data_IF_295239130723
#
_entry.id   IF_295239130723
#
_cell.length_a   1.000
_cell.length_b   1.000
_cell.length_c   1.000
_cell.angle_alpha   90.00
_cell.angle_beta   90.00
_cell.angle_gamma   90.00
#
_symmetry.space_group_name_H-M   'P 1'
#
loop_
_entity.id
_entity.type
_entity.pdbx_description
1 polymer ?
#
# COMPACT_ATOMS: atom_id res chain seq x y z
N UNK A 1 -6.42 6.27 -13.67
CA UNK A 1 -5.79 6.16 -12.37
C UNK A 1 -6.60 5.31 -11.37
N UNK A 2 -7.12 4.04 -10.91
CA UNK A 2 -6.88 3.68 -9.81
C UNK A 2 -6.22 3.55 -8.39
N UNK A 3 -5.13 3.81 -8.54
CA UNK A 3 -4.05 4.21 -7.61
C UNK A 3 -4.15 5.40 -6.76
N UNK A 4 -3.49 5.26 -5.99
CA UNK A 4 -3.03 6.71 -5.56
C UNK A 4 -1.64 6.74 -5.36
N UNK A 5 -1.28 7.53 -6.88
CA UNK A 5 -0.23 7.75 -7.64
C UNK A 5 0.98 8.28 -6.77
N UNK A 6 0.67 9.69 -6.13
CA UNK A 6 1.28 10.06 -5.10
C UNK A 6 1.94 9.16 -3.71
N UNK A 7 1.45 8.25 -3.57
CA UNK A 7 1.73 7.50 -2.35
C UNK A 7 2.04 5.94 -2.45
N UNK A 8 2.26 5.93 -4.22
CA UNK A 8 2.59 4.85 -4.52
C UNK A 8 1.97 3.46 -4.19
N UNK A 9 0.59 3.85 -4.14
CA UNK A 9 -0.28 2.73 -3.30
C UNK A 9 -1.91 2.07 -4.05
N UNK A 10 -1.91 1.13 -4.30
CA UNK A 10 -3.05 -0.08 -4.86
C UNK A 10 -3.88 -0.50 -4.09
N UNK A 11 -4.99 -0.24 -3.75
CA UNK A 11 -5.79 -0.43 -2.97
C UNK A 11 -6.74 -1.45 -3.48
N UNK A 12 -7.23 -1.73 -4.57
CA UNK A 12 -7.97 -2.26 -5.32
C UNK A 12 -7.54 -3.44 -6.37
N UNK A 13 -6.23 -3.21 -6.89
CA UNK A 13 -5.19 -3.86 -8.22
C UNK A 13 -4.35 -4.40 -7.37
N UNK A 14 -4.04 -4.79 -6.35
CA UNK A 14 -3.18 -5.61 -5.59
C UNK A 14 -2.88 -7.26 -5.44
N UNK A 15 -2.66 -7.26 -6.85
CA UNK A 15 -3.11 -9.05 -7.38
C UNK A 15 -1.91 -9.53 -8.12
N UNK A 16 -0.70 -9.74 -7.02
CA UNK A 16 0.68 -10.08 -7.80
C UNK A 16 0.61 -11.79 -7.67
N UNK A 17 0.05 -12.58 -8.20
CA UNK A 17 -0.26 -14.37 -8.78
C UNK A 17 -0.20 -14.18 -10.33
N UNK A 18 0.19 -15.50 -10.52
CA UNK A 18 0.19 -16.19 -11.72
C UNK A 18 -1.18 -17.11 -12.05
N UNK A 19 -2.01 -16.75 -12.87
CA UNK A 19 -3.43 -16.93 -12.95
C UNK A 19 -4.03 -16.49 -14.60
N UNK A 20 -4.86 -16.36 -14.63
CA UNK A 20 -6.08 -16.31 -15.35
C UNK A 20 -7.05 -15.30 -14.92
N UNK A 21 -7.62 -14.16 -15.92
CA UNK A 21 -8.61 -13.58 -15.96
C UNK A 21 -9.54 -13.85 -16.91
N UNK A 22 -10.96 -13.04 -16.65
CA UNK A 22 -11.69 -13.49 -17.90
C UNK A 22 -13.10 -12.47 -17.59
N UNK A 23 -12.72 -11.58 -19.09
CA UNK A 23 -13.43 -10.07 -18.75
C UNK A 23 -14.72 -10.26 -19.74
N UNK A 24 -15.99 -9.97 -19.22
CA UNK A 24 -17.17 -9.31 -19.69
C UNK A 24 -17.43 -8.30 -20.11
N UNK A 25 -17.22 -7.27 -21.01
CA UNK A 25 -17.54 -6.07 -21.20
C UNK A 25 -18.24 -5.68 -21.87
N UNK A 26 -19.31 -4.74 -21.42
CA UNK A 26 -20.41 -4.28 -22.14
C UNK A 26 -20.24 -2.64 -22.49
N UNK A 27 -21.05 -2.06 -22.96
CA UNK A 27 -21.04 -0.34 -23.13
C UNK A 27 -20.45 0.22 -22.38
N UNK A 28 -21.39 -0.26 -21.00
CA UNK A 28 -21.31 1.09 -19.66
C UNK A 28 -21.11 0.04 -18.59
N UNK A 29 -20.90 -1.04 -18.57
CA UNK A 29 -20.39 -2.00 -17.03
C UNK A 29 -19.31 -3.40 -17.99
N UNK A 30 -18.43 -3.55 -16.71
CA UNK A 30 -17.50 -4.98 -16.94
C UNK A 30 -17.98 -5.70 -15.82
N UNK A 31 -17.18 -7.33 -16.14
CA UNK A 31 -17.71 -7.92 -15.22
C UNK A 31 -15.87 -8.62 -15.29
N UNK A 32 -15.16 -9.09 -14.15
CA UNK A 32 -13.85 -9.64 -14.82
C UNK A 32 -13.97 -10.66 -13.59
N UNK A 33 -14.25 -11.84 -13.53
CA UNK A 33 -13.52 -12.73 -12.81
C UNK A 33 -12.10 -13.40 -12.71
N UNK A 34 -10.80 -13.67 -11.81
CA UNK A 34 -9.86 -14.10 -11.78
C UNK A 34 -9.57 -14.73 -10.81
N UNK A 35 -8.62 -16.06 -11.42
CA UNK A 35 -8.29 -17.05 -10.79
C UNK A 35 -7.09 -17.37 -10.34
N UNK A 36 -5.97 -17.17 -9.44
CA UNK A 36 -4.56 -17.64 -9.50
C UNK A 36 -3.93 -18.01 -8.44
N UNK A 37 -2.38 -18.16 -8.65
CA UNK A 37 -1.77 -18.59 -7.22
C UNK A 37 -0.53 -17.62 -6.83
N UNK A 38 -0.52 -17.35 -5.86
CA UNK A 38 0.73 -16.47 -5.50
C UNK A 38 1.32 -17.32 -4.27
N UNK A 39 3.03 -17.72 -4.01
CA UNK A 39 4.11 -18.26 -3.34
C UNK A 39 4.77 -17.19 -3.43
N UNK A 40 5.43 -16.90 -2.07
CA UNK A 40 6.62 -15.90 -2.00
C UNK A 40 7.63 -17.22 -1.84
N UNK A 41 8.72 -17.42 -2.66
CA UNK A 41 9.71 -18.24 -2.54
C UNK A 41 10.94 -17.14 -1.51
N UNK A 42 10.90 -17.87 0.06
CA UNK A 42 12.16 -17.16 0.40
C UNK A 42 13.17 -18.13 0.45
N UNK A 43 14.48 -17.52 -0.12
CA UNK A 43 15.67 -18.26 -0.20
C UNK A 43 15.76 -18.69 1.62
N UNK A 44 16.34 -20.03 1.63
CA UNK A 44 16.61 -20.71 2.50
C UNK A 44 17.80 -20.57 3.55
N UNK A 45 18.58 -19.34 3.13
CA UNK A 45 19.37 -18.91 4.09
C UNK A 45 18.09 -17.69 5.17
N UNK A 46 17.78 -17.07 4.55
CA UNK A 46 16.90 -15.86 5.63
C UNK A 46 15.76 -16.49 6.35
N UNK A 47 15.37 -17.73 6.43
CA UNK A 47 14.63 -18.78 6.77
C UNK A 47 15.96 -19.21 8.40
N UNK A 48 16.89 -19.66 7.52
CA UNK A 48 17.97 -20.17 9.51
C UNK A 48 18.19 -18.99 9.91
N UNK A 49 18.81 -17.66 9.26
CA UNK A 49 18.88 -16.26 10.09
C UNK A 49 17.63 -16.36 11.30
N UNK A 50 16.39 -16.46 11.00
CA UNK A 50 15.85 -15.86 11.67
C UNK A 50 15.07 -17.02 12.28
N UNK A 51 15.05 -18.65 12.31
CA UNK A 51 14.89 -20.00 13.31
C UNK A 51 15.36 -19.64 14.09
N UNK A 52 16.91 -19.33 13.95
CA UNK A 52 18.12 -19.02 15.38
C UNK A 52 18.03 -17.18 16.26
N UNK A 53 17.13 -17.05 16.22
CA UNK A 53 17.17 -15.62 16.93
C UNK A 53 15.14 -15.82 17.58
N UNK A 54 14.57 -16.32 17.68
CA UNK A 54 13.40 -16.33 18.63
C UNK A 54 12.46 -15.34 18.40
N UNK A 55 12.72 -14.93 16.57
CA UNK A 55 12.00 -13.50 16.35
C UNK A 55 10.72 -13.70 16.03
N UNK A 56 9.98 -12.69 15.93
CA UNK A 56 8.69 -12.85 15.56
C UNK A 56 9.38 -12.61 13.94
N UNK A 57 8.58 -13.18 13.19
CA UNK A 57 8.10 -13.18 11.62
C UNK A 57 8.85 -14.12 11.04
N UNK A 58 9.39 -15.39 12.00
CA UNK A 58 10.41 -16.65 11.55
C UNK A 58 8.80 -17.29 10.91
N UNK A 59 8.22 -17.82 11.52
CA UNK A 59 7.24 -18.53 11.57
C UNK A 59 5.98 -18.06 10.13
N UNK A 60 6.25 -17.27 10.48
CA UNK A 60 5.39 -15.89 9.23
C UNK A 60 5.82 -16.42 8.11
N UNK A 61 6.84 -16.16 7.82
CA UNK A 61 7.86 -16.85 6.92
C UNK A 61 7.89 -17.76 6.38
N UNK A 62 7.62 -18.96 6.69
CA UNK A 62 7.78 -20.29 6.46
C UNK A 62 6.32 -20.50 6.23
N UNK A 63 5.16 -19.91 6.99
CA UNK A 63 3.67 -20.29 6.88
C UNK A 63 3.22 -19.43 5.82
N UNK A 64 4.12 -18.30 4.73
CA UNK A 64 3.97 -18.00 3.73
C UNK A 64 4.12 -18.90 2.29
N UNK A 65 5.70 -19.98 2.65
CA UNK A 65 6.29 -20.54 1.72
C UNK A 65 5.37 -21.65 1.20
N UNK A 66 3.61 -21.70 1.39
CA UNK A 66 2.88 -22.63 0.56
C UNK A 66 2.12 -21.59 -0.29
N UNK A 67 1.25 -22.45 -1.72
CA UNK A 67 0.59 -22.07 -2.70
C UNK A 67 -0.62 -21.14 -1.86
N UNK A 68 -0.91 -20.30 -1.83
CA UNK A 68 -2.20 -19.26 -1.89
C UNK A 68 -2.74 -19.25 -3.31
N UNK A 69 -4.22 -19.65 -3.35
CA UNK A 69 -4.92 -19.57 -4.17
C UNK A 69 -5.41 -18.93 -3.99
N UNK A 70 -5.88 -17.62 -5.30
CA UNK A 70 -6.52 -16.18 -4.81
C UNK A 70 -7.66 -16.20 -6.05
N UNK A 71 -8.84 -16.17 -5.72
CA UNK A 71 -10.10 -15.49 -6.74
C UNK A 71 -10.80 -14.53 -6.27
N UNK A 72 -11.25 -13.76 -7.34
CA UNK A 72 -12.28 -12.71 -7.07
C UNK A 72 -12.89 -12.31 -8.17
N UNK A 73 -13.78 -11.45 -8.24
CA UNK A 73 -14.87 -10.92 -8.81
C UNK A 73 -15.25 -9.66 -9.02
N UNK A 74 -14.71 -8.95 -9.76
CA UNK A 74 -14.85 -7.13 -10.26
C UNK A 74 -15.93 -6.74 -10.99
N UNK A 75 -17.01 -6.08 -10.44
CA UNK A 75 -17.81 -5.18 -11.42
C UNK A 75 -17.40 -3.76 -11.82
N UNK A 76 -17.39 -3.36 -12.50
CA UNK A 76 -17.40 -1.66 -12.84
C UNK A 76 -18.03 -1.61 -13.98
N UNK A 77 -19.04 -0.09 -13.39
CA UNK A 77 -19.72 0.66 -14.08
C UNK A 77 -19.52 1.87 -14.56
N UNK A 78 -19.48 2.71 -15.59
CA UNK A 78 -19.44 4.05 -15.84
C UNK A 78 -20.81 4.67 -16.69
N UNK A 79 -21.16 5.47 -15.92
CA UNK A 79 -22.42 6.51 -16.40
C UNK A 79 -21.69 8.00 -16.61
N UNK A 80 -21.86 7.89 -18.33
CA UNK A 80 -21.46 9.29 -18.57
C UNK A 80 -22.60 10.39 -18.59
N UNK A 81 -22.05 11.50 -17.99
CA UNK A 81 -23.41 12.86 -17.53
C UNK A 81 -23.19 13.30 -18.48
N UNK A 82 -22.48 13.84 -19.91
CA UNK A 82 -22.40 14.76 -20.39
C UNK A 82 -21.64 14.36 -21.75
N UNK A 83 -22.14 14.88 -22.90
CA UNK A 83 -21.62 14.89 -24.28
C UNK A 83 -19.59 15.15 -24.14
N UNK A 84 -19.24 15.85 -23.08
CA UNK A 84 -18.01 16.24 -22.98
C UNK A 84 -16.79 15.12 -22.28
N UNK A 85 -17.36 14.14 -22.18
CA UNK A 85 -16.95 13.02 -21.04
C UNK A 85 -17.25 12.99 -19.64
N UNK A 86 -17.94 13.79 -18.85
CA UNK A 86 -17.78 13.62 -17.68
C UNK A 86 -18.49 12.74 -17.32
N UNK A 87 -18.16 12.04 -16.60
CA UNK A 87 -19.03 10.44 -15.79
C UNK A 87 -18.53 10.45 -14.14
N UNK A 88 -19.32 9.32 -14.20
CA UNK A 88 -19.34 8.84 -12.55
C UNK A 88 -18.48 7.44 -13.22
N UNK A 89 -18.12 6.68 -11.90
CA UNK A 89 -17.35 5.32 -11.98
C UNK A 89 -17.91 4.81 -10.87
N UNK A 90 -18.06 3.43 -10.71
CA UNK A 90 -18.26 2.61 -9.39
C UNK A 90 -17.96 1.41 -9.76
N UNK A 91 -16.95 0.87 -8.56
CA UNK A 91 -16.61 -0.56 -9.16
C UNK A 91 -16.91 -1.40 -7.25
N UNK A 92 -17.35 -2.46 -7.42
CA UNK A 92 -17.44 -3.49 -6.80
C UNK A 92 -16.16 -4.91 -6.79
N UNK A 93 -15.89 -4.99 -5.68
CA UNK A 93 -14.95 -6.69 -5.52
C UNK A 93 -15.19 -7.17 -4.26
N UNK A 94 -15.06 -8.78 -4.46
CA UNK A 94 -15.05 -9.68 -3.92
C UNK A 94 -14.08 -10.22 -3.76
N UNK A 95 -13.06 -10.64 -2.73
CA UNK A 95 -12.08 -11.56 -3.07
C UNK A 95 -11.96 -13.05 -1.76
N UNK A 96 -11.87 -13.78 -2.23
CA UNK A 96 -11.25 -14.57 -1.51
C UNK A 96 -9.93 -15.49 -1.95
N UNK A 97 -9.17 -15.85 -0.47
CA UNK A 97 -7.96 -16.78 -0.37
C UNK A 97 -8.08 -17.67 0.20
N UNK A 98 -7.13 -18.60 -0.29
CA UNK A 98 -6.97 -19.79 0.61
C UNK A 98 -5.27 -20.36 0.71
N UNK A 99 -4.98 -20.85 1.39
CA UNK A 99 -3.52 -21.54 1.92
C UNK A 99 -3.99 -23.05 2.48
N UNK A 100 -3.22 -23.91 1.44
CA UNK A 100 -3.63 -25.07 2.46
C UNK A 100 -2.49 -25.47 3.50
N UNK A 101 -2.95 -27.23 3.99
CA UNK A 101 -2.61 -27.09 4.75
C UNK A 101 -1.01 -26.96 4.40
N UNK A 102 0.21 -27.14 5.44
CA UNK A 102 1.38 -27.62 4.88
C UNK A 102 2.37 -28.05 6.44
N UNK A 103 3.57 -28.92 6.44
CA UNK A 103 4.40 -29.13 6.63
C UNK A 103 5.93 -28.80 7.00
N UNK A 104 6.51 -28.19 7.85
CA UNK A 104 7.82 -27.83 8.18
C UNK A 104 8.40 -28.37 9.53
N UNK A 105 9.99 -28.64 8.91
CA UNK A 105 10.83 -29.16 10.19
C UNK A 105 11.12 -27.74 10.70
N UNK A 106 11.17 -27.46 12.13
CA UNK A 106 11.75 -26.18 12.85
C UNK A 106 13.45 -26.47 12.56
N UNK A 107 13.71 -27.40 12.99
CA UNK A 107 15.36 -27.47 12.47
C UNK A 107 15.82 -27.99 11.58
N UNK A 108 16.38 -27.99 10.31
CA UNK A 108 16.84 -28.27 9.11
C UNK A 108 17.77 -29.44 9.52
N UNK A 109 18.18 -29.61 10.44
CA UNK A 109 19.06 -30.89 11.29
C UNK A 109 18.39 -31.93 12.05
N UNK A 110 17.29 -31.27 12.90
CA UNK A 110 16.58 -32.01 13.49
C UNK A 110 15.10 -32.67 12.75
N UNK A 111 15.41 -33.86 12.37
CA UNK A 111 14.22 -34.11 12.26
C UNK A 111 12.90 -34.73 12.81
N UNK A 112 12.92 -34.66 13.86
CA UNK A 112 12.05 -34.99 15.15
C UNK A 112 11.16 -33.64 15.31
N UNK A 113 11.08 -32.37 14.78
CA UNK A 113 10.37 -31.52 15.42
C UNK A 113 9.78 -30.78 13.88
N UNK A 114 8.55 -31.70 14.04
CA UNK A 114 7.66 -31.31 12.54
C UNK A 114 6.81 -29.87 12.64
N UNK A 115 6.86 -29.20 12.56
CA UNK A 115 5.88 -28.11 12.61
C UNK A 115 4.57 -28.39 11.58
N UNK A 116 3.08 -28.64 12.00
CA UNK A 116 2.36 -28.88 10.84
C UNK A 116 1.36 -27.58 10.93
N UNK A 117 1.39 -26.60 10.15
CA UNK A 117 0.44 -25.11 9.50
C UNK A 117 -1.08 -26.09 8.97
N UNK A 118 -1.96 -25.24 9.72
CA UNK A 118 -3.21 -25.56 9.41
C UNK A 118 -3.35 -24.73 7.84
N UNK A 119 -4.43 -25.24 7.28
CA UNK A 119 -5.42 -24.31 5.75
C UNK A 119 -5.65 -23.43 6.68
N UNK A 120 -5.81 -22.16 5.83
CA UNK A 120 -5.99 -20.20 6.12
C UNK A 120 -7.19 -19.88 5.33
N UNK A 121 -7.84 -19.56 5.47
CA UNK A 121 -9.11 -18.71 4.32
C UNK A 121 -8.39 -17.30 4.73
N UNK A 122 -8.96 -16.64 3.65
CA UNK A 122 -9.10 -14.87 3.58
C UNK A 122 -10.18 -14.35 2.74
N UNK A 123 -11.08 -13.54 3.43
CA UNK A 123 -11.56 -12.40 2.21
C UNK A 123 -11.64 -10.84 1.84
N UNK A 124 -11.75 -10.71 1.07
CA UNK A 124 -11.88 -9.13 1.06
C UNK A 124 -13.12 -8.33 0.47
N UNK A 125 -13.78 -7.59 0.62
CA UNK A 125 -14.98 -6.85 -0.15
C UNK A 125 -14.39 -5.24 0.22
N UNK A 126 -15.12 -4.47 -1.02
CA UNK A 126 -14.63 -3.24 -1.75
C UNK A 126 -15.05 -2.67 -2.91
N UNK A 127 -14.94 -1.48 -2.93
CA UNK A 127 -15.84 -0.73 -3.91
C UNK A 127 -14.85 0.82 -4.09
N UNK A 128 -15.15 1.50 -4.89
CA UNK A 128 -14.38 2.47 -5.81
C UNK A 128 -15.21 3.34 -5.91
N UNK A 129 -15.99 4.58 -5.94
CA UNK A 129 -16.59 5.56 -6.34
C UNK A 129 -15.96 6.86 -7.28
N UNK A 130 -15.84 6.87 -8.32
CA UNK A 130 -15.08 7.71 -9.27
C UNK A 130 -15.67 8.92 -9.96
N UNK A 131 -15.22 10.12 -10.09
CA UNK A 131 -16.01 11.39 -10.69
C UNK A 131 -14.67 11.97 -11.80
N UNK A 132 -15.02 11.42 -13.19
CA UNK A 132 -13.96 11.92 -13.84
C UNK A 132 -14.28 12.79 -15.01
N UNK A 133 -13.05 13.65 -16.03
CA UNK A 133 -13.47 13.69 -17.29
C UNK A 133 -14.15 15.68 -17.36
N UNK A 134 -14.49 15.80 -16.02
CA UNK A 134 -14.74 17.35 -15.44
C UNK A 134 -13.49 18.17 -15.80
N UNK A 135 -12.37 17.88 -16.21
CA UNK A 135 -11.36 18.97 -17.48
C UNK A 135 -10.55 18.21 -17.20
N UNK A 136 -9.01 17.79 -18.18
CA UNK A 136 -8.48 17.02 -19.04
C UNK A 136 -7.74 16.52 -18.28
N UNK A 137 -8.05 15.08 -18.38
CA UNK A 137 -7.04 14.27 -17.45
C UNK A 137 -7.61 14.54 -15.65
N UNK A 138 -8.86 15.02 -15.47
CA UNK A 138 -8.96 15.26 -13.99
C UNK A 138 -9.87 14.31 -13.98
N UNK A 139 -9.40 13.70 -12.41
CA UNK A 139 -10.69 12.75 -11.95
C UNK A 139 -10.60 12.53 -9.87
N UNK A 140 -11.79 12.66 -9.66
CA UNK A 140 -12.17 12.35 -8.38
C UNK A 140 -12.10 10.95 -7.78
N UNK A 141 -11.60 9.80 -6.81
CA UNK A 141 -11.74 8.51 -6.63
C UNK A 141 -12.03 8.55 -4.88
N UNK A 142 -12.57 7.96 -4.77
CA UNK A 142 -13.00 7.62 -2.76
C UNK A 142 -13.33 6.31 -3.13
N UNK A 143 -12.45 5.23 -2.38
CA UNK A 143 -12.75 4.08 -2.16
C UNK A 143 -12.47 3.36 -0.58
N UNK A 144 -13.26 1.88 -0.23
CA UNK A 144 -13.19 1.44 0.67
C UNK A 144 -12.95 -0.18 0.33
N UNK A 145 -12.47 -0.53 1.49
CA UNK A 145 -11.77 -2.28 1.51
C UNK A 145 -11.91 -2.62 2.77
N UNK A 146 -12.87 -3.70 2.91
CA UNK A 146 -12.78 -4.64 4.45
C UNK A 146 -12.21 -6.15 4.10
N UNK A 147 -11.26 -6.41 5.02
CA UNK A 147 -10.58 -7.79 4.59
C UNK A 147 -10.78 -8.46 5.95
N UNK A 148 -10.90 -9.51 5.97
CA UNK A 148 -10.78 -10.27 6.94
C UNK A 148 -9.52 -11.69 6.58
N UNK A 149 -9.37 -11.99 8.05
CA UNK A 149 -8.04 -13.83 8.11
C UNK A 149 -7.23 -13.39 7.04
N UNK A 150 -6.56 -14.29 6.40
CA UNK A 150 -5.62 -14.10 4.99
C UNK A 150 -5.41 -12.78 4.36
N UNK A 151 -6.25 -12.33 4.29
CA UNK A 151 -6.29 -11.29 2.76
C UNK A 151 -6.46 -9.75 4.02
N UNK A 152 -6.60 -10.11 5.21
CA UNK A 152 -6.18 -8.81 6.09
C UNK A 152 -4.47 -7.82 5.48
N UNK A 153 -3.99 -9.52 5.16
CA UNK A 153 -2.14 -9.29 5.17
C UNK A 153 -1.96 -8.21 3.69
N UNK A 154 -3.08 -8.31 2.70
CA UNK A 154 -2.75 -8.15 1.38
C UNK A 154 -2.05 -9.26 0.71
N UNK A 155 -1.28 -9.39 -0.63
CA UNK A 155 -0.95 -10.65 -0.96
C UNK A 155 0.85 -10.60 -1.38
N UNK A 156 0.99 -9.11 -1.03
CA UNK A 156 2.60 -9.34 -0.84
C UNK A 156 3.62 -8.59 0.60
N UNK A 157 2.41 -8.93 1.71
CA UNK A 157 2.68 -9.06 2.96
C UNK A 157 3.03 -10.40 3.27
N UNK A 158 3.77 -10.68 4.14
CA UNK A 158 3.99 -12.08 5.10
C UNK A 158 3.32 -11.73 6.43
N UNK A 159 2.25 -12.88 6.99
CA UNK A 159 1.46 -12.52 7.88
C UNK A 159 1.55 -12.53 8.89
N UNK A 160 1.44 -11.88 10.37
CA UNK A 160 2.69 -11.91 11.58
C UNK A 160 1.09 -12.50 12.37
N UNK A 161 1.23 -12.03 13.33
CA UNK A 161 0.05 -12.39 14.93
C UNK A 161 -0.74 -13.11 15.12
N UNK A 162 -0.30 -14.23 14.48
CA UNK A 162 -1.34 -15.50 14.49
C UNK A 162 -1.92 -15.95 15.87
N UNK A 163 -3.39 -16.45 15.87
CA UNK A 163 -3.53 -16.95 16.97
C UNK A 163 -3.53 -18.06 17.86
N UNK A 164 -3.53 -18.57 18.39
CA UNK A 164 -3.00 -20.34 19.05
C UNK A 164 -3.17 -21.52 18.26
N UNK A 165 -3.67 -21.23 17.50
CA UNK A 165 -4.19 -22.09 15.81
C UNK A 165 -3.07 -22.04 15.02
N UNK A 166 -2.34 -21.22 14.99
CA UNK A 166 -1.45 -20.44 13.76
C UNK A 166 -2.26 -20.08 13.02
N UNK A 167 -3.60 -19.66 12.80
CA UNK A 167 -4.64 -19.28 11.71
C UNK A 167 -4.40 -17.24 11.78
N UNK A 168 -4.92 -16.94 10.58
CA UNK A 168 -5.20 -15.40 10.34
C UNK A 168 -6.62 -15.02 10.78
N UNK A 169 -7.40 -15.99 11.26
CA UNK A 169 -9.03 -15.87 11.23
C UNK A 169 -9.42 -14.46 12.00
N UNK A 170 -9.01 -14.51 12.52
CA UNK A 170 -9.38 -13.30 13.56
C UNK A 170 -8.77 -11.92 12.86
N UNK A 171 -7.77 -11.95 12.17
CA UNK A 171 -7.21 -10.55 11.45
C UNK A 171 -8.08 -9.94 10.52
N UNK A 172 -8.12 -8.76 10.43
CA UNK A 172 -8.86 -7.81 9.93
C UNK A 172 -8.52 -6.31 9.30
N UNK A 173 -8.40 -6.08 8.44
CA UNK A 173 -8.19 -4.93 7.79
C UNK A 173 -9.31 -3.70 7.25
N UNK A 174 -9.94 -2.61 8.04
CA UNK A 174 -9.98 -1.56 6.80
C UNK A 174 -9.36 -0.63 6.42
N UNK A 175 -9.62 -0.37 4.83
CA UNK A 175 -9.13 0.80 4.61
C UNK A 175 -10.21 1.90 3.71
N UNK A 176 -9.84 2.66 3.95
CA UNK A 176 -10.36 4.18 3.38
C UNK A 176 -9.73 5.14 2.65
N UNK A 177 -9.55 5.30 1.28
CA UNK A 177 -8.91 6.36 0.75
C UNK A 177 -9.80 7.75 -0.41
N UNK A 178 -8.40 8.20 -0.80
CA UNK A 178 -8.89 9.07 -1.83
C UNK A 178 -7.83 9.12 -2.63
N UNK A 179 -8.27 9.58 -4.03
CA UNK A 179 -7.33 9.86 -5.01
C UNK A 179 -8.12 11.13 -5.94
N UNK A 180 -6.79 11.90 -6.15
CA UNK A 180 -7.43 12.97 -7.23
C UNK A 180 -6.68 13.32 -8.16
N UNK A 181 -6.60 13.84 -9.13
CA UNK A 181 -5.92 14.79 -10.27
C UNK A 181 -6.74 15.75 -11.10
N UNK A 182 -6.32 17.19 -10.82
CA UNK A 182 -7.04 18.17 -11.94
C UNK A 182 -6.41 19.00 -12.30
N UNK A 183 -6.27 19.08 -13.41
CA UNK A 183 -5.32 20.06 -14.48
C UNK A 183 -6.12 21.26 -15.30
N UNK A 184 -5.89 22.46 -14.80
CA UNK A 184 -6.29 23.30 -15.52
C UNK A 184 -5.20 24.00 -16.47
N UNK A 185 -4.92 25.08 -17.11
CA UNK A 185 -4.40 25.50 -17.93
C UNK A 185 -2.92 26.50 -17.83
N UNK A 186 -3.10 26.81 -16.15
CA UNK A 186 -2.13 26.99 -15.47
C UNK A 186 -1.87 26.62 -14.55
N UNK A 187 -2.57 25.95 -13.99
CA UNK A 187 -2.12 25.41 -12.49
C UNK A 187 -3.12 23.70 -12.70
N UNK A 188 -2.76 22.78 -11.64
CA UNK A 188 -3.20 21.44 -11.75
C UNK A 188 -2.90 21.08 -9.41
N UNK A 189 -3.53 20.16 -9.86
CA UNK A 189 -3.16 19.35 -8.44
C UNK A 189 -3.32 18.14 -8.38
N UNK A 190 -2.34 17.09 -7.99
CA UNK A 190 -2.90 15.63 -7.53
C UNK A 190 -2.44 15.36 -6.31
N UNK A 191 -3.60 14.68 -5.55
CA UNK A 191 -3.68 14.38 -4.15
C UNK A 191 -3.80 13.19 -3.69
N UNK A 192 -3.59 12.46 -3.04
CA UNK A 192 -3.92 10.98 -2.48
C UNK A 192 -3.41 11.22 -0.79
N UNK A 193 -4.67 10.65 -0.51
CA UNK A 193 -4.49 10.19 1.25
C UNK A 193 -5.47 8.53 1.60
N UNK A 194 -5.39 7.92 2.72
CA UNK A 194 -5.72 6.88 3.43
C UNK A 194 -5.57 6.50 4.72
N UNK A 195 -6.26 6.42 5.27
CA UNK A 195 -6.57 5.64 6.16
C UNK A 195 -6.79 4.15 6.58
N UNK A 196 -6.22 3.84 7.44
CA UNK A 196 -6.09 2.02 7.17
C UNK A 196 -5.78 1.74 8.83
N UNK A 197 -6.92 1.09 9.29
CA UNK A 197 -6.98 0.39 10.79
C UNK A 197 -6.59 -0.99 10.23
N UNK A 198 -5.87 -2.08 11.09
CA UNK A 198 -5.55 -3.24 11.47
C UNK A 198 -5.41 -4.01 12.56
N UNK A 199 -6.11 -4.71 12.60
CA UNK A 199 -5.45 -5.95 13.69
C UNK A 199 -5.46 -7.06 13.03
N UNK A 200 -4.68 -7.58 13.84
CA UNK A 200 -4.26 -9.37 13.96
C UNK A 200 -4.60 -10.78 14.02
N UNK A 201 -4.28 -11.73 14.11
CA UNK A 201 -4.81 -12.87 14.79
C UNK A 201 -4.71 -13.12 16.07
N UNK A 202 -3.59 -12.43 16.76
CA UNK A 202 -3.20 -12.77 17.79
C UNK A 202 -4.39 -11.74 19.23
N UNK A 203 -4.48 -13.15 20.20
CA UNK A 203 -5.23 -12.69 21.10
C UNK A 203 -5.21 -11.31 21.97
N UNK A 204 -3.84 -11.30 21.61
CA UNK A 204 -3.08 -9.72 22.50
C UNK A 204 -3.05 -8.80 21.61
N UNK A 205 -4.15 -7.69 22.22
CA UNK A 205 -4.93 -6.65 21.69
C UNK A 205 -4.12 -5.21 22.22
N UNK A 206 -2.95 -5.51 23.04
CA UNK A 206 -2.13 -4.45 23.15
C UNK A 206 -0.38 -4.39 22.82
N UNK A 207 -0.10 -4.88 21.66
CA UNK A 207 0.99 -5.16 21.03
C UNK A 207 1.37 -3.86 19.84
N UNK A 208 2.23 -4.13 18.96
CA UNK A 208 2.92 -3.36 17.57
C UNK A 208 2.06 -3.72 16.41
N UNK A 209 1.58 -4.64 16.62
CA UNK A 209 0.80 -5.13 15.09
C UNK A 209 0.00 -5.07 14.72
N UNK A 210 -1.33 -4.59 15.67
CA UNK A 210 -2.64 -3.69 15.63
C UNK A 210 -2.29 -2.21 15.53
N UNK A 211 -2.73 -1.68 14.75
CA UNK A 211 -2.38 -0.27 14.20
C UNK A 211 -3.45 0.30 13.29
N UNK A 212 -3.10 2.26 13.87
CA UNK A 212 -3.97 2.99 12.70
C UNK A 212 -3.16 3.49 12.19
N UNK A 213 -3.20 4.09 10.67
CA UNK A 213 -2.37 4.45 10.20
C UNK A 213 -3.03 5.25 9.14
N UNK A 214 -2.35 6.76 9.22
CA UNK A 214 -3.14 7.97 8.19
C UNK A 214 -1.67 8.25 6.89
N UNK A 215 -2.07 8.63 6.01
CA UNK A 215 -1.19 9.11 5.05
C UNK A 215 -2.20 10.09 4.45
N UNK A 216 -1.79 11.27 4.13
CA UNK A 216 -2.10 12.28 2.80
C UNK A 216 -0.85 12.68 2.35
N UNK A 217 -1.20 13.39 0.97
CA UNK A 217 -0.51 14.39 0.28
C UNK A 217 -0.78 14.49 -1.16
N UNK A 218 -0.49 16.33 -0.86
CA UNK A 218 -1.16 16.89 -2.19
C UNK A 218 -0.21 17.61 -2.87
N UNK A 219 -0.27 17.77 -4.23
CA UNK A 219 0.98 18.44 -4.88
C UNK A 219 0.79 19.43 -5.70
N UNK A 220 0.49 20.67 -5.55
CA UNK A 220 -0.38 21.70 -6.48
C UNK A 220 1.02 22.02 -7.37
N UNK A 221 0.72 22.45 -8.09
CA UNK A 221 1.90 22.70 -9.20
C UNK A 221 1.18 24.50 -10.14
N UNK A 222 1.79 25.20 -10.69
CA UNK A 222 1.93 26.06 -11.82
C UNK A 222 2.79 26.13 -12.82
N UNK A 223 2.11 25.83 -14.07
CA UNK A 223 2.43 25.69 -15.05
C UNK A 223 3.04 27.50 -15.52
N UNK A 224 4.38 27.63 -15.33
CA UNK A 224 5.23 28.94 -16.41
C UNK A 224 5.29 28.56 -17.69
N UNK A 225 5.59 27.84 -17.98
CA UNK A 225 6.08 27.26 -19.76
C UNK A 225 5.68 26.48 -19.70
N UNK A 226 5.87 25.47 -21.28
CA UNK A 226 5.26 24.44 -21.59
C UNK A 226 5.77 23.35 -21.62
N UNK A 227 7.12 23.55 -21.64
CA UNK A 227 7.83 22.39 -20.80
C UNK A 227 8.61 22.91 -19.34
N UNK A 228 8.08 24.08 -18.89
CA UNK A 228 8.57 24.08 -17.02
C UNK A 228 7.35 24.18 -16.32
N UNK A 229 7.33 23.52 -15.15
CA UNK A 229 6.76 24.24 -14.19
C UNK A 229 6.91 23.44 -12.57
N UNK A 230 6.76 24.81 -11.59
CA UNK A 230 7.00 24.15 -10.24
C UNK A 230 5.93 23.72 -9.29
N UNK A 231 5.84 22.22 -9.24
CA UNK A 231 5.45 21.81 -7.91
C UNK A 231 5.82 21.99 -6.46
N UNK A 232 4.75 22.30 -5.69
CA UNK A 232 5.44 22.13 -4.41
C UNK A 232 4.31 20.82 -3.88
N UNK A 233 4.82 20.17 -3.02
CA UNK A 233 4.43 19.47 -2.40
C UNK A 233 4.03 19.41 -0.98
N UNK A 234 2.97 18.86 -0.20
CA UNK A 234 3.28 18.67 1.56
C UNK A 234 2.23 17.09 1.71
N UNK A 235 3.16 16.56 1.97
CA UNK A 235 2.62 14.83 2.82
C UNK A 235 2.81 15.17 4.60
N UNK A 236 1.98 14.28 4.85
CA UNK A 236 2.00 14.19 6.42
C UNK A 236 1.31 12.43 6.67
N UNK A 237 2.17 11.78 7.34
CA UNK A 237 2.12 10.43 7.91
C UNK A 237 1.97 10.29 9.19
N UNK A 238 1.32 9.29 9.69
CA UNK A 238 1.39 9.25 11.41
C UNK A 238 0.86 7.70 11.32
N UNK A 239 1.35 7.01 12.81
CA UNK A 239 1.33 5.10 12.25
C UNK A 239 0.68 5.16 13.93
N UNK A 240 0.07 4.81 14.69
CA UNK A 240 -0.48 4.29 16.27
C UNK A 240 -0.55 2.92 16.07
N UNK A 241 -0.25 2.00 16.89
CA UNK A 241 0.06 1.27 17.36
C UNK A 241 -0.29 0.97 18.71
N UNK A 242 -1.19 -0.03 19.02
CA UNK A 242 -2.23 0.08 19.99
C UNK A 242 -1.01 -0.80 21.68
N UNK A 243 0.07 -1.59 21.31
CA UNK A 243 0.84 -1.72 22.12
C UNK A 243 1.61 -1.11 22.61
N UNK A 244 2.67 -0.67 23.45
CA UNK A 244 4.39 -0.11 23.47
C UNK A 244 5.15 -0.32 22.71
N UNK A 245 5.71 0.03 21.93
CA UNK A 245 6.98 0.36 21.34
C UNK A 245 7.90 0.42 21.65
N UNK A 246 9.01 -0.83 21.15
CA UNK A 246 10.19 -0.64 22.22
C UNK A 246 10.96 0.19 21.36
N UNK A 247 11.29 1.52 22.56
CA UNK A 247 12.66 2.12 21.38
C UNK A 247 14.17 1.84 21.61
N UNK A 248 15.31 2.55 20.91
CA UNK A 248 16.18 2.34 20.49
C UNK A 248 17.09 2.75 22.18
N UNK A 249 16.66 2.84 23.11
CA UNK A 249 17.13 2.45 24.23
C UNK A 249 16.64 1.40 25.12
N UNK A 250 15.75 0.82 24.67
CA UNK A 250 14.99 -0.53 25.38
C UNK A 250 14.27 -0.11 26.48
N UNK A 251 13.48 1.11 26.01
CA UNK A 251 12.34 1.56 26.80
C UNK A 251 11.15 1.02 26.29
N UNK A 252 9.76 1.12 26.85
CA UNK A 252 8.67 0.42 26.31
C UNK A 252 7.71 1.63 26.30
N UNK A 253 7.46 2.67 25.19
CA UNK A 253 6.11 3.60 25.68
C UNK A 253 5.25 3.51 24.43
N UNK A 254 4.32 4.01 24.86
CA UNK A 254 2.68 4.48 24.02
C UNK A 254 3.39 5.79 22.87
N UNK A 255 3.60 5.79 22.19
CA UNK A 255 4.19 7.10 20.72
C UNK A 255 3.34 7.04 20.00
N UNK A 256 3.45 7.96 19.25
CA UNK A 256 2.68 8.53 18.09
C UNK A 256 3.76 9.15 17.24
N UNK A 257 4.07 8.34 15.85
CA UNK A 257 5.45 8.92 15.08
C UNK A 257 4.69 9.54 14.39
N UNK A 258 5.15 10.80 13.66
CA UNK A 258 4.26 11.67 12.76
C UNK A 258 5.72 12.30 12.04
N UNK A 259 5.32 12.36 10.78
CA UNK A 259 6.23 12.77 9.55
C UNK A 259 5.52 14.07 8.85
N UNK A 260 5.91 15.20 8.64
CA UNK A 260 5.29 16.22 7.83
C UNK A 260 6.54 16.53 6.66
N UNK A 261 6.14 16.75 5.64
CA UNK A 261 7.26 16.85 4.55
C UNK A 261 6.71 18.01 3.36
N UNK A 262 7.34 19.00 3.55
CA UNK A 262 7.46 19.98 2.60
C UNK A 262 8.37 19.96 1.48
N UNK A 263 8.20 19.85 0.36
CA UNK A 263 8.95 19.97 -0.85
C UNK A 263 8.73 20.55 -2.03
N UNK A 264 9.68 21.19 -2.73
CA UNK A 264 9.44 22.03 -3.88
C UNK A 264 10.28 21.41 -5.10
N UNK A 265 9.59 21.22 -6.12
CA UNK A 265 9.62 20.37 -7.04
C UNK A 265 9.99 21.18 -8.76
N UNK A 266 10.97 22.39 -9.04
CA UNK A 266 11.24 22.52 -10.07
C UNK A 266 11.40 21.51 -11.22
N UNK A 267 10.38 21.33 -12.04
CA UNK A 267 9.70 20.04 -13.25
C UNK A 267 10.22 20.61 -14.72
N UNK A 268 11.56 20.09 -15.47
CA UNK A 268 11.39 20.24 -16.95
C UNK A 268 10.56 18.64 -17.70
N UNK A 269 9.51 19.29 -18.59
CA UNK A 269 9.40 18.43 -19.45
C UNK A 269 8.46 18.63 -20.57
N UNK A 270 8.62 17.39 -21.33
CA UNK A 270 8.02 17.24 -22.73
C UNK A 270 6.52 17.21 -23.15
N UNK A 271 5.62 18.79 -22.80
CA UNK A 271 4.53 18.75 -22.72
C UNK A 271 3.98 19.30 -21.51
N UNK A 272 2.61 19.75 -21.31
CA UNK A 272 1.90 19.90 -20.12
C UNK A 272 1.29 18.56 -19.27
N UNK A 273 1.01 19.13 -17.77
CA UNK A 273 0.52 17.96 -16.82
C UNK A 273 1.02 17.34 -16.47
N UNK A 274 0.80 16.76 -15.23
CA UNK A 274 1.48 15.86 -13.97
C UNK A 274 1.57 14.33 -14.55
N UNK A 275 1.20 13.44 -15.78
CA UNK A 275 1.37 12.49 -16.29
C UNK A 275 2.08 12.81 -17.90
N UNK A 276 2.51 14.09 -18.32
CA UNK A 276 3.51 14.61 -18.98
C UNK A 276 5.03 13.54 -18.94
N UNK A 277 5.74 12.98 -19.95
CA UNK A 277 6.79 11.96 -19.53
C UNK A 277 7.85 12.18 -20.90
N UNK A 278 8.76 12.61 -20.61
CA UNK A 278 9.76 12.25 -20.00
C UNK A 278 9.46 13.13 -18.68
N UNK A 279 9.98 13.29 -17.61
CA UNK A 279 10.06 14.44 -16.36
C UNK A 279 11.47 14.37 -16.15
N UNK A 280 12.10 15.74 -15.50
CA UNK A 280 13.50 15.81 -15.01
C UNK A 280 12.66 16.57 -13.75
N UNK A 281 12.98 16.24 -12.56
CA UNK A 281 12.69 16.97 -11.47
C UNK A 281 13.90 17.16 -10.49
N UNK A 282 14.58 18.59 -9.92
CA UNK A 282 14.93 18.83 -9.34
C UNK A 282 13.98 18.48 -7.87
N UNK A 283 14.43 17.91 -7.10
CA UNK A 283 13.48 17.79 -5.74
C UNK A 283 14.45 18.17 -4.18
N UNK A 284 14.12 19.45 -3.47
CA UNK A 284 14.37 19.98 -2.52
C UNK A 284 12.81 19.41 -1.63
N UNK A 285 13.21 18.92 -0.30
CA UNK A 285 12.45 17.88 0.53
C UNK A 285 12.86 18.51 2.09
N UNK A 286 12.08 19.44 3.44
CA UNK A 286 12.34 19.48 4.68
C UNK A 286 11.60 18.66 4.90
N UNK A 287 11.53 17.70 5.87
CA UNK A 287 11.07 16.47 6.75
C UNK A 287 10.83 16.91 8.14
N UNK A 288 9.71 17.01 8.81
CA UNK A 288 9.54 17.29 9.83
C UNK A 288 9.39 16.67 10.88
N UNK A 289 9.56 15.75 11.94
CA UNK A 289 8.92 15.10 13.01
C UNK A 289 8.59 15.14 14.24
N UNK A 290 8.61 14.22 15.01
CA UNK A 290 8.20 14.82 15.97
C UNK A 290 9.25 13.86 17.19
N UNK A 291 9.15 14.05 18.31
CA UNK A 291 10.17 13.51 19.52
C UNK A 291 9.77 11.45 19.54
N UNK A 292 8.34 11.16 19.14
CA UNK A 292 8.15 9.86 19.35
C UNK A 292 8.51 9.22 17.87
N UNK A 293 8.48 10.28 16.60
CA UNK A 293 9.68 9.76 15.57
C UNK A 293 11.01 9.50 15.43
N UNK A 294 11.73 10.40 16.56
CA UNK A 294 13.12 10.38 16.56
C UNK A 294 13.39 9.46 17.41
N UNK A 295 12.79 9.08 18.40
CA UNK A 295 12.85 7.96 19.77
C UNK A 295 12.84 6.72 18.47
N UNK A 296 12.66 6.31 17.53
CA UNK A 296 12.17 5.25 17.17
C UNK A 296 13.75 4.55 16.60
N UNK A 297 15.10 5.81 16.24
CA UNK A 297 15.87 5.65 15.31
C UNK A 297 17.26 5.10 16.62
N UNK A 298 18.29 5.02 16.49
CA UNK A 298 19.48 4.27 17.34
C UNK A 298 19.77 6.00 17.49
N UNK A 299 20.34 5.80 19.20
CA UNK A 299 21.01 7.41 19.33
C UNK A 299 22.12 7.76 18.38
N UNK A 300 22.88 6.98 17.56
CA UNK A 300 24.23 6.95 16.33
C UNK A 300 23.41 7.74 15.29
N UNK A 301 22.27 7.26 15.18
CA UNK A 301 21.62 7.92 13.67
C UNK A 301 21.40 9.61 13.70
N UNK A 302 21.37 10.20 12.88
CA UNK A 302 21.36 11.38 12.50
C UNK A 302 19.71 11.97 12.71
N UNK A 303 19.19 11.10 12.33
CA UNK A 303 17.17 10.71 12.10
C UNK A 303 17.31 11.01 13.82
N UNK A 304 17.54 10.73 14.63
CA UNK A 304 17.12 10.61 15.87
C UNK A 304 17.89 12.10 17.00
N UNK A 305 18.43 12.74 16.25
CA UNK A 305 18.93 14.23 17.03
C UNK A 305 18.47 15.64 16.62
N UNK A 306 17.71 14.83 15.01
CA UNK A 306 17.18 16.45 14.38
C UNK A 306 15.99 16.29 14.08
N UNK A 307 15.11 17.14 14.62
CA UNK A 307 13.60 17.45 14.19
C UNK A 307 13.45 17.81 12.47
N UNK A 308 14.28 18.23 12.18
CA UNK A 308 14.29 18.80 10.73
C UNK A 308 15.69 18.07 9.76
N UNK A 309 14.45 16.78 8.67
CA UNK A 309 15.88 16.73 7.91
C UNK A 309 15.42 16.82 6.51
N UNK A 310 17.04 17.33 5.50
CA UNK A 310 16.80 17.94 4.36
C UNK A 310 17.29 17.06 3.37
N UNK A 311 16.55 17.01 2.42
CA UNK A 311 16.94 16.05 1.25
C UNK A 311 16.78 16.75 -0.23
N UNK A 312 18.16 16.27 -0.79
CA UNK A 312 18.23 17.12 -1.99
C UNK A 312 18.46 16.44 -3.13
N UNK A 313 17.56 16.13 -4.35
CA UNK A 313 17.38 14.82 -5.14
C UNK A 313 17.30 15.46 -6.73
N UNK A 314 17.95 14.65 -7.42
CA UNK A 314 17.51 14.57 -9.11
C UNK A 314 16.77 13.54 -9.61
N UNK A 315 15.85 13.64 -10.55
CA UNK A 315 15.01 12.80 -10.80
C UNK A 315 14.97 12.66 -12.21
N UNK A 316 14.98 11.28 -12.63
CA UNK A 316 14.28 11.37 -13.95
C UNK A 316 13.23 10.05 -14.40
N UNK A 317 11.55 10.57 -14.75
CA UNK A 317 10.90 9.83 -15.02
C UNK A 317 10.52 9.81 -16.42
N UNK A 318 10.39 8.49 -16.32
CA UNK A 318 9.99 7.74 -17.95
C UNK A 318 9.26 6.75 -18.08
N UNK A 319 8.46 6.95 -18.99
CA UNK A 319 7.53 5.85 -19.06
C UNK A 319 7.32 5.44 -20.44
N UNK A 320 7.72 3.74 -20.63
CA UNK A 320 7.81 3.25 -21.53
C UNK A 320 6.46 2.55 -22.02
N UNK A 321 5.76 3.29 -23.25
CA UNK A 321 4.43 2.55 -23.49
C UNK A 321 4.54 0.83 -23.88
N UNK A 322 4.71 0.13 -23.30
CA UNK A 322 4.62 -1.14 -23.54
C UNK A 322 3.22 -1.42 -23.65
N UNK A 323 3.27 -1.07 -24.73
CA UNK A 323 1.31 -1.52 -25.01
C UNK A 323 0.70 -2.67 -24.78
N UNK A 324 0.60 -3.20 -23.75
CA UNK A 324 -0.20 -4.23 -23.67
C UNK A 324 -2.03 -4.03 -23.85
N UNK A 325 -2.61 -3.50 -24.80
CA UNK A 325 -4.00 -2.78 -25.01
C UNK A 325 -4.97 -4.57 -24.64
#
# INVERSE_FOLDING_TARGET
GDDIYLLDFWPLDDANMYGGDIGLKFDTWTVDYYIGFNRLEIDWQYQEKQVVTDTFGAESITWMDRQRLVTGLKYEHKYQLSDKGTGIKWKLFAELQRIGEGEKYNDPVDDENLISYPEDLGWSVGGQLGFYGYQKNSFFNMFAKYSGGLAAYGLLSVPWGFDNEYKTTNAKEFLFGLSGNTEFKHFGNMCGAYVRYFEDADPNKYDNDDFVEFIFAIRPHVVLHEYFYLAFELSHQLKKTNGLTRLSDDSEKNILPQVTKISFIPIVTIGGGNYARPQLRLVYTAAFQNDDTKALYNKDDIRSQRSVLHYFGLSAEWWFNVGHR
#
